data_IF_105945249343
#
_entry.id   IF_105945249343
#
_cell.length_a   1.000
_cell.length_b   1.000
_cell.length_c   1.000
_cell.angle_alpha   90.00
_cell.angle_beta   90.00
_cell.angle_gamma   90.00
#
_symmetry.space_group_name_H-M   'P 1'
#
loop_
_entity.id
_entity.type
_entity.pdbx_description
1 polymer ?
#
# COMPACT_ATOMS: atom_id res chain seq x y z
N UNK A 1 8.18 -14.17 2.51
CA UNK A 1 7.42 -14.37 1.17
C UNK A 1 7.81 -12.73 0.78
N UNK A 2 8.48 -12.91 -0.46
CA UNK A 2 9.07 -11.81 -1.14
C UNK A 2 7.91 -11.24 -2.18
N UNK A 3 6.94 -10.05 -1.91
CA UNK A 3 6.10 -9.78 -2.36
C UNK A 3 6.39 -8.37 -3.32
N UNK A 4 8.10 -7.91 -3.77
CA UNK A 4 8.33 -7.23 -4.46
C UNK A 4 9.14 -7.48 -6.07
N UNK A 5 8.95 -8.63 -6.66
CA UNK A 5 9.48 -8.82 -7.91
C UNK A 5 9.32 -8.07 -8.65
N UNK A 6 7.73 -7.04 -8.90
CA UNK A 6 7.31 -6.53 -9.66
C UNK A 6 7.98 -5.34 -10.56
N UNK A 7 7.46 -4.87 -10.91
CA UNK A 7 7.98 -4.01 -12.11
C UNK A 7 8.24 -1.95 -11.18
N UNK A 8 7.32 -2.60 -10.33
CA UNK A 8 7.60 -1.25 -9.29
C UNK A 8 8.49 -1.49 -7.95
N UNK A 9 9.15 -2.64 -7.87
CA UNK A 9 9.65 -3.40 -6.64
C UNK A 9 9.03 -3.26 -4.68
N UNK A 10 7.50 -3.22 -5.33
CA UNK A 10 6.66 -3.34 -4.34
C UNK A 10 5.49 -4.44 -4.51
N UNK A 11 4.78 -4.66 -3.12
CA UNK A 11 3.64 -5.76 -3.32
C UNK A 11 2.30 -4.92 -3.60
N UNK A 12 2.14 -4.00 -3.79
CA UNK A 12 1.69 -3.26 -4.44
C UNK A 12 1.19 -3.74 -6.32
N UNK A 13 2.29 -3.88 -6.71
CA UNK A 13 2.29 -4.62 -8.14
C UNK A 13 1.24 -5.90 -8.37
N UNK A 14 1.14 -6.25 -7.46
CA UNK A 14 0.39 -7.73 -7.67
C UNK A 14 -0.98 -7.02 -7.72
N UNK A 15 -1.86 -7.01 -7.58
CA UNK A 15 -2.84 -5.63 -7.46
C UNK A 15 -3.15 -5.10 -8.85
N UNK A 16 -2.07 -3.83 -8.86
CA UNK A 16 -2.10 -2.76 -9.95
C UNK A 16 -2.10 -3.60 -11.29
N UNK A 17 -1.25 -4.39 -11.66
CA UNK A 17 -1.12 -5.16 -12.53
C UNK A 17 -2.43 -5.63 -13.18
N UNK A 18 -3.13 -6.37 -12.22
CA UNK A 18 -4.43 -6.67 -12.50
C UNK A 18 -5.62 -5.71 -12.95
N UNK A 19 -5.65 -4.78 -11.57
CA UNK A 19 -7.02 -3.98 -11.88
C UNK A 19 -7.30 -3.42 -13.20
N UNK A 20 -6.19 -2.94 -13.86
CA UNK A 20 -6.46 -1.90 -15.07
C UNK A 20 -6.96 -2.75 -16.09
N UNK A 21 -6.59 -4.27 -16.36
CA UNK A 21 -6.76 -5.57 -16.89
C UNK A 21 -8.25 -5.79 -16.54
N UNK A 22 -8.81 -6.05 -15.55
CA UNK A 22 -10.19 -5.99 -14.89
C UNK A 22 -10.82 -4.71 -15.46
N UNK A 23 -10.72 -4.05 -15.02
CA UNK A 23 -11.48 -2.12 -15.27
C UNK A 23 -11.52 -2.14 -16.97
N UNK A 24 -10.59 -2.38 -17.74
CA UNK A 24 -10.96 -2.54 -19.11
C UNK A 24 -12.02 -3.57 -19.69
N UNK A 25 -11.65 -4.77 -18.98
CA UNK A 25 -13.07 -5.66 -19.61
C UNK A 25 -13.88 -5.49 -19.20
N UNK A 26 -14.22 -4.82 -17.97
CA UNK A 26 -15.87 -4.36 -17.47
C UNK A 26 -16.04 -3.56 -18.67
N UNK A 27 -15.58 -2.31 -18.75
CA UNK A 27 -15.79 -1.50 -19.55
C UNK A 27 -16.49 -2.00 -20.84
N UNK A 28 -15.52 -2.57 -21.45
CA UNK A 28 -16.08 -3.28 -22.76
C UNK A 28 -17.30 -4.02 -23.09
N UNK A 29 -17.77 -4.80 -21.49
CA UNK A 29 -18.92 -5.51 -21.20
C UNK A 29 -20.05 -5.20 -21.45
N UNK A 30 -20.03 -3.05 -20.76
CA UNK A 30 -21.31 -2.29 -20.69
C UNK A 30 -21.52 -1.36 -21.28
N UNK A 31 -20.88 -1.32 -22.62
CA UNK A 31 -20.86 -0.88 -24.31
C UNK A 31 -20.01 -0.12 -24.43
N UNK A 32 -18.96 -0.11 -23.81
CA UNK A 32 -17.36 0.27 -24.03
C UNK A 32 -17.28 1.90 -24.58
N UNK A 33 -18.13 2.52 -24.10
CA UNK A 33 -18.53 4.01 -25.13
C UNK A 33 -17.41 5.21 -23.71
N UNK A 34 -17.31 4.90 -22.58
CA UNK A 34 -17.27 5.47 -21.42
C UNK A 34 -15.20 5.21 -20.97
N UNK A 35 -14.51 6.26 -21.21
CA UNK A 35 -12.89 6.03 -20.93
C UNK A 35 -12.63 6.53 -18.96
N UNK A 36 -11.77 5.35 -18.42
CA UNK A 36 -11.94 6.02 -17.18
C UNK A 36 -10.77 6.42 -16.42
N UNK A 37 -10.70 7.34 -16.27
CA UNK A 37 -9.63 8.27 -15.22
C UNK A 37 -9.46 8.18 -14.55
N UNK A 38 -8.36 7.85 -13.71
CA UNK A 38 -7.77 7.38 -12.96
C UNK A 38 -7.19 8.46 -12.11
N UNK A 39 -7.77 8.91 -10.67
CA UNK A 39 -6.81 9.84 -10.25
C UNK A 39 -6.46 9.20 -8.21
N UNK A 40 -5.02 9.56 -8.51
CA UNK A 40 -4.90 8.95 -7.04
C UNK A 40 -3.88 9.96 -6.38
N UNK A 41 -3.77 10.23 -4.96
CA UNK A 41 -2.83 11.02 -4.29
C UNK A 41 -1.61 9.69 -3.87
N UNK A 42 -1.06 9.78 -3.78
CA UNK A 42 0.48 8.99 -3.37
C UNK A 42 1.23 9.94 -2.58
N UNK A 43 2.27 9.02 -1.19
CA UNK A 43 3.49 9.19 -1.07
C UNK A 43 4.45 8.47 -1.47
N UNK A 44 4.57 7.96 -2.46
CA UNK A 44 5.17 7.49 -3.62
C UNK A 44 4.96 6.52 -4.00
N UNK A 45 4.74 4.71 -3.29
CA UNK A 45 4.69 3.60 -4.20
C UNK A 45 3.25 3.44 -4.70
N UNK A 46 2.55 3.66 -4.38
CA UNK A 46 1.19 3.71 -4.84
C UNK A 46 1.05 4.33 -6.18
N UNK A 47 1.67 5.51 -6.15
CA UNK A 47 1.44 5.97 -7.63
C UNK A 47 2.06 5.55 -8.88
N UNK A 48 3.27 5.49 -8.02
CA UNK A 48 4.20 4.40 -9.28
C UNK A 48 3.63 3.16 -9.62
N UNK A 49 3.51 2.47 -8.67
CA UNK A 49 2.69 0.90 -8.95
C UNK A 49 1.23 1.62 -10.11
N UNK A 50 0.53 2.33 -9.47
CA UNK A 50 -0.96 2.49 -10.00
C UNK A 50 -0.14 3.14 -11.85
N UNK A 51 0.91 3.94 -11.81
CA UNK A 51 1.27 4.23 -13.36
C UNK A 51 1.78 3.32 -14.22
N UNK A 52 2.49 2.10 -13.23
CA UNK A 52 3.14 1.41 -13.96
C UNK A 52 2.10 0.06 -14.96
N UNK A 53 0.90 0.16 -13.40
CA UNK A 53 0.38 -1.25 -13.68
C UNK A 53 -1.29 -0.61 -15.11
N UNK A 54 -1.69 0.81 -15.08
CA UNK A 54 -2.58 1.29 -16.02
C UNK A 54 -1.76 2.32 -17.32
N UNK A 55 -0.24 2.40 -17.13
CA UNK A 55 0.31 2.36 -18.65
C UNK A 55 -0.35 1.56 -19.94
N UNK A 56 -0.46 2.39 -21.52
CA UNK A 56 -1.34 2.22 -22.01
C UNK A 56 -2.17 1.30 -21.93
N UNK A 57 -2.87 0.93 -21.02
CA UNK A 57 -4.27 0.13 -20.59
C UNK A 57 -5.14 0.69 -21.25
N UNK A 58 -5.95 -0.23 -22.01
CA UNK A 58 -6.79 0.33 -22.75
C UNK A 58 -7.96 0.88 -22.35
N UNK A 59 -8.53 1.84 -22.64
CA UNK A 59 -9.71 2.85 -22.21
C UNK A 59 -9.52 3.06 -20.67
N UNK A 60 -8.33 3.71 -20.50
CA UNK A 60 -7.97 4.16 -19.32
C UNK A 60 -6.87 5.25 -19.40
N UNK A 61 -7.20 6.34 -18.08
CA UNK A 61 -5.85 7.15 -18.09
C UNK A 61 -5.65 7.38 -16.75
N UNK A 62 -4.47 7.84 -15.98
CA UNK A 62 -4.17 7.59 -14.88
C UNK A 62 -3.20 9.33 -14.84
N UNK A 63 -3.53 9.78 -13.41
CA UNK A 63 -2.83 10.86 -13.46
C UNK A 63 -2.90 10.80 -11.80
N UNK A 64 -1.75 11.04 -11.71
CA UNK A 64 -0.99 10.97 -10.15
C UNK A 64 -0.52 12.06 -9.40
N UNK A 65 -1.06 12.74 -8.48
CA UNK A 65 -0.44 13.64 -7.91
C UNK A 65 0.59 13.20 -6.38
N UNK A 66 1.22 13.84 -6.37
CA UNK A 66 2.24 13.89 -5.10
C UNK A 66 3.13 15.26 -4.77
N UNK A 67 3.37 15.06 -3.43
CA UNK A 67 3.70 16.45 -2.72
C UNK A 67 5.24 16.90 -2.88
N UNK A 68 5.31 17.88 -3.80
CA UNK A 68 6.73 18.35 -4.27
C UNK A 68 7.58 18.05 -3.37
N UNK A 69 9.06 17.38 -3.40
CA UNK A 69 10.32 17.95 -2.76
C UNK A 69 9.98 17.15 -1.74
N UNK A 70 8.56 16.53 -1.17
CA UNK A 70 8.27 15.53 -0.15
C UNK A 70 8.69 13.54 0.06
N UNK A 71 8.87 13.40 -1.60
CA UNK A 71 9.19 11.91 -1.31
C UNK A 71 10.76 11.48 -2.41
N UNK A 72 11.28 10.60 -1.86
CA UNK A 72 12.80 10.13 -2.05
C UNK A 72 13.04 10.55 -3.53
N UNK A 73 13.98 10.68 -3.80
CA UNK A 73 14.36 10.92 -5.40
C UNK A 73 14.58 9.58 -6.49
N UNK A 74 14.24 8.41 -5.64
CA UNK A 74 13.63 6.97 -6.35
C UNK A 74 12.24 6.92 -6.29
N UNK A 75 11.79 7.29 -5.85
CA UNK A 75 10.21 7.46 -5.64
C UNK A 75 9.79 8.45 -6.90
N UNK A 76 10.64 9.58 -6.65
CA UNK A 76 10.36 10.66 -8.31
C UNK A 76 10.32 10.22 -9.10
N UNK A 77 11.88 9.87 -9.81
CA UNK A 77 11.80 9.22 -10.25
C UNK A 77 11.42 8.28 -11.04
N UNK A 78 10.87 7.31 -10.43
CA UNK A 78 10.23 5.94 -10.51
C UNK A 78 8.42 6.77 -10.98
N UNK A 79 8.14 7.97 -10.73
CA UNK A 79 6.69 8.65 -11.61
C UNK A 79 6.82 9.39 -12.74
N UNK A 80 8.19 10.00 -12.38
CA UNK A 80 8.42 11.47 -13.29
C UNK A 80 9.10 11.03 -14.65
N UNK A 81 9.62 9.53 -14.56
CA UNK A 81 10.20 8.91 -15.90
C UNK A 81 9.28 8.10 -16.36
N UNK A 82 7.98 7.70 -16.21
CA UNK A 82 7.04 6.70 -16.08
C UNK A 82 6.49 6.87 -17.73
N UNK A 83 6.66 5.78 -18.20
CA UNK A 83 6.43 5.73 -20.07
C UNK A 83 4.87 5.58 -20.13
N UNK A 84 3.93 5.81 -21.36
CA UNK A 84 2.60 5.89 -21.58
C UNK A 84 2.31 6.99 -22.07
N UNK A 85 1.53 6.78 -23.08
CA UNK A 85 0.80 7.79 -23.45
C UNK A 85 -0.40 8.26 -22.99
N UNK A 86 -1.44 7.53 -21.74
CA UNK A 86 -2.42 7.89 -21.15
C UNK A 86 -2.18 7.96 -19.88
N UNK A 87 -0.35 8.43 -19.23
CA UNK A 87 -0.18 8.50 -17.73
C UNK A 87 0.20 10.15 -18.09
N UNK A 88 -0.46 10.35 -16.92
CA UNK A 88 0.04 12.18 -15.93
C UNK A 88 0.47 12.31 -14.91
N UNK A 89 1.78 13.20 -15.03
CA UNK A 89 1.90 12.99 -13.07
C UNK A 89 2.10 14.63 -13.00
N UNK A 90 1.78 14.80 -11.86
CA UNK A 90 1.92 16.10 -11.27
C UNK A 90 2.57 16.45 -9.71
N UNK A 91 3.46 17.41 -9.51
CA UNK A 91 3.59 17.24 -8.48
C UNK A 91 2.26 18.57 -7.82
N UNK A 92 2.69 18.65 -6.77
CA UNK A 92 1.11 19.83 -5.82
C UNK A 92 2.21 20.60 -4.67
N UNK A 93 2.11 22.18 -4.66
CA UNK A 93 2.46 22.44 -3.64
C UNK A 93 1.81 22.27 -2.16
N UNK A 94 2.15 21.53 -1.65
CA UNK A 94 1.30 21.16 -0.42
C UNK A 94 2.05 19.88 0.66
N UNK A 95 1.23 19.03 0.86
CA UNK A 95 1.74 18.04 1.98
C UNK A 95 0.80 17.07 0.99
N UNK A 96 0.48 15.38 1.62
CA UNK A 96 0.05 14.40 1.23
C UNK A 96 -1.38 14.68 1.86
N UNK A 97 -1.33 15.07 2.77
CA UNK A 97 -2.53 15.08 2.97
C UNK A 97 -3.68 16.07 2.19
N UNK A 98 -2.87 17.36 2.03
CA UNK A 98 -3.41 18.21 0.94
C UNK A 98 -3.87 17.34 -0.24
N UNK A 99 -3.06 16.61 -0.59
CA UNK A 99 -3.04 16.07 -2.23
C UNK A 99 -4.25 15.11 -2.08
N UNK A 100 -4.74 14.38 -0.71
CA UNK A 100 -5.19 13.25 -0.50
C UNK A 100 -6.88 13.87 0.00
N UNK A 101 -6.96 14.93 0.20
CA UNK A 101 -8.25 16.17 0.35
C UNK A 101 -8.55 16.67 -0.88
N UNK A 102 -8.08 16.75 -1.67
CA UNK A 102 -8.41 17.50 -3.16
C UNK A 102 -8.71 16.24 -3.79
N UNK A 103 -7.87 15.21 -3.74
CA UNK A 103 -8.38 13.96 -4.54
C UNK A 103 -9.90 13.86 -4.10
N UNK A 104 -10.08 13.67 -3.24
CA UNK A 104 -11.97 13.35 -2.45
C UNK A 104 -13.02 14.92 -2.80
N UNK A 105 -12.23 16.30 -2.91
CA UNK A 105 -12.64 16.80 -3.45
C UNK A 105 -13.90 17.01 -5.08
N UNK A 106 -12.39 16.58 -5.74
CA UNK A 106 -12.23 16.07 -7.31
C UNK A 106 -13.30 14.86 -7.34
N UNK A 107 -13.51 13.98 -6.95
CA UNK A 107 -14.75 12.54 -6.93
C UNK A 107 -15.61 13.47 -6.06
N UNK A 108 -16.23 14.02 -5.33
CA UNK A 108 -17.10 14.73 -5.06
C UNK A 108 -17.77 16.13 -5.76
N UNK A 109 -17.40 16.36 -6.92
CA UNK A 109 -17.27 16.99 -7.51
C UNK A 109 -18.06 17.15 -9.17
N UNK A 110 -19.38 17.29 -8.47
CA UNK A 110 -20.62 16.86 -9.47
C UNK A 110 -20.49 17.87 -10.86
N UNK A 111 -20.10 19.29 -10.86
CA UNK A 111 -20.14 19.71 -11.96
C UNK A 111 -19.23 19.66 -13.13
N UNK A 112 -17.77 18.93 -12.61
CA UNK A 112 -16.75 18.05 -12.91
C UNK A 112 -16.37 16.83 -13.60
N UNK A 113 -17.70 16.07 -12.93
CA UNK A 113 -18.33 14.98 -12.98
C UNK A 113 -19.33 14.88 -14.34
N UNK A 114 -20.23 15.62 -14.78
CA UNK A 114 -20.59 15.86 -16.06
C UNK A 114 -20.35 16.16 -17.00
N UNK A 115 -19.14 17.33 -16.72
CA UNK A 115 -17.85 17.84 -17.58
C UNK A 115 -17.72 16.47 -18.94
N UNK A 116 -16.89 15.85 -17.70
CA UNK A 116 -16.06 14.55 -17.91
C UNK A 116 -16.81 13.85 -18.81
N UNK A 117 -17.97 13.48 -17.81
CA UNK A 117 -19.26 11.93 -18.72
C UNK A 117 -19.72 12.80 -19.94
N UNK A 118 -19.58 14.01 -20.50
CA UNK A 118 -20.25 14.60 -21.84
C UNK A 118 -18.65 14.36 -22.84
N UNK A 119 -17.30 14.56 -21.78
CA UNK A 119 -16.95 14.02 -22.60
C UNK A 119 -16.29 12.36 -22.98
N UNK A 120 -17.38 11.31 -22.30
CA UNK A 120 -17.05 10.53 -22.17
C UNK A 120 -15.82 9.83 -21.72
N UNK A 121 -15.60 10.17 -20.45
CA UNK A 121 -14.86 9.94 -19.23
C UNK A 121 -15.18 9.76 -18.18
N UNK A 122 -15.29 9.17 -17.27
CA UNK A 122 -15.99 8.85 -15.95
C UNK A 122 -14.59 8.69 -14.93
N UNK A 123 -14.19 9.34 -13.54
CA UNK A 123 -13.48 8.80 -12.89
C UNK A 123 -13.41 8.00 -11.60
N UNK A 124 -12.65 7.41 -11.31
CA UNK A 124 -12.24 6.15 -10.88
C UNK A 124 -10.73 6.26 -9.74
N UNK A 125 -10.56 5.37 -9.08
CA UNK A 125 -9.34 5.15 -8.23
C UNK A 125 -8.57 4.44 -8.31
N UNK A 126 -6.98 4.41 -8.07
CA UNK A 126 -6.46 3.18 -7.69
C UNK A 126 -6.12 2.91 -6.53
N UNK A 127 -6.47 3.68 -5.97
CA UNK A 127 -6.30 3.59 -3.75
C UNK A 127 -6.34 2.80 -3.20
N UNK A 128 -6.38 1.98 -2.39
CA UNK A 128 -6.79 1.17 -1.58
C UNK A 128 -8.25 0.51 -1.08
N UNK A 129 -9.02 1.56 -1.19
CA UNK A 129 -10.31 1.83 -0.76
C UNK A 129 -11.07 1.61 -2.48
N UNK A 130 -10.63 1.20 -3.48
CA UNK A 130 -10.96 0.26 -4.61
C UNK A 130 -10.62 -1.38 -4.16
N UNK A 131 -11.87 -2.36 -5.00
CA UNK A 131 -11.57 -3.61 -3.83
C UNK A 131 -11.12 -4.18 -5.01
N UNK A 132 -11.16 -3.76 -6.23
CA UNK A 132 -10.17 -4.37 -7.17
C UNK A 132 -8.49 -4.26 -6.94
N UNK A 133 -8.02 -3.66 -6.11
CA UNK A 133 -6.94 -3.26 -5.28
C UNK A 133 -6.90 -4.73 -4.42
N UNK A 134 -7.89 -4.94 -3.79
CA UNK A 134 -8.12 -6.03 -2.76
C UNK A 134 -7.81 -7.37 -3.19
N UNK A 135 -9.03 -7.92 -3.97
CA UNK A 135 -9.63 -9.25 -4.03
C UNK A 135 -7.79 -9.62 -5.49
N UNK A 136 -7.28 -8.95 -6.07
CA UNK A 136 -6.13 -9.98 -6.50
C UNK A 136 -5.10 -10.24 -5.40
N UNK A 137 -5.01 -9.20 -4.10
CA UNK A 137 -3.99 -9.91 -3.52
C UNK A 137 -4.25 -10.95 -2.34
N UNK A 138 -5.38 -11.10 -2.37
CA UNK A 138 -5.91 -12.88 -1.70
C UNK A 138 -5.05 -14.15 -2.33
N UNK A 139 -4.42 -13.95 -3.44
CA UNK A 139 -3.49 -15.27 -4.18
C UNK A 139 -2.30 -15.13 -3.82
N UNK A 140 -1.48 -14.15 -3.04
CA UNK A 140 -0.13 -14.55 -2.74
C UNK A 140 -0.60 -15.27 -1.27
N UNK A 141 -1.65 -15.58 -0.59
CA UNK A 141 -1.77 -16.46 0.76
C UNK A 141 -1.85 -17.66 0.63
N UNK A 142 -2.60 -17.44 -1.01
CA UNK A 142 -2.41 -19.32 -1.34
C UNK A 142 -1.01 -19.88 -1.71
N UNK A 143 -0.01 -18.70 -2.43
CA UNK A 143 0.88 -19.00 -3.25
C UNK A 143 1.92 -19.25 -2.17
N UNK A 144 1.62 -18.85 -1.13
CA UNK A 144 2.71 -19.26 0.18
C UNK A 144 2.11 -20.34 0.91
N UNK A 145 1.30 -20.66 1.10
CA UNK A 145 0.52 -21.88 1.81
C UNK A 145 1.12 -22.98 0.50
N UNK A 146 0.84 -22.96 -0.68
CA UNK A 146 0.95 -23.97 -1.34
C UNK A 146 2.78 -23.82 -1.61
N UNK A 147 3.41 -22.98 -1.54
CA UNK A 147 5.11 -23.11 -1.41
C UNK A 147 5.61 -23.64 -0.21
N UNK A 148 4.94 -23.56 1.08
CA UNK A 148 5.26 -24.42 2.19
C UNK A 148 4.68 -25.81 2.22
N UNK A 149 3.77 -26.20 1.70
CA UNK A 149 2.96 -27.47 1.13
C UNK A 149 4.62 -28.21 0.50
N UNK A 150 4.61 -27.50 -0.61
CA UNK A 150 5.46 -27.97 -1.48
C UNK A 150 6.90 -28.04 -1.30
N UNK A 151 7.75 -27.62 -0.16
CA UNK A 151 8.91 -27.57 0.59
C UNK A 151 8.89 -28.52 1.62
N UNK A 152 7.62 -28.92 1.90
CA UNK A 152 7.12 -30.08 2.84
C UNK A 152 7.48 -29.21 4.59
N UNK A 153 7.38 -28.00 4.62
CA UNK A 153 7.35 -27.57 5.82
C UNK A 153 6.26 -27.74 6.53
N UNK A 154 4.97 -28.00 5.68
CA UNK A 154 3.74 -28.37 6.41
C UNK A 154 3.15 -29.26 5.56
N UNK A 155 2.11 -30.39 6.21
CA UNK A 155 0.97 -30.48 5.14
C UNK A 155 -0.14 -29.69 5.53
N UNK A 156 -0.71 -30.80 4.24
CA UNK A 156 -2.47 -30.05 3.95
C UNK A 156 -3.09 -30.30 4.93
N UNK A 157 -4.04 -29.23 5.66
CA UNK A 157 -4.69 -28.65 6.26
C UNK A 157 -3.91 -27.98 7.80
N UNK A 158 -2.44 -27.93 7.71
CA UNK A 158 -1.87 -27.62 9.14
C UNK A 158 -2.00 -25.98 8.74
N UNK A 159 -2.43 -25.53 9.79
CA UNK A 159 -2.55 -23.77 9.98
C UNK A 159 -1.18 -23.12 10.08
N UNK A 160 -1.39 -21.73 9.68
CA UNK A 160 -0.18 -20.75 9.45
C UNK A 160 -0.31 -19.43 9.94
N UNK A 161 0.64 -18.83 10.46
CA UNK A 161 0.36 -17.19 10.86
C UNK A 161 0.75 -16.31 9.59
N UNK A 162 0.35 -15.65 8.98
CA UNK A 162 0.28 -14.21 8.43
C UNK A 162 1.36 -13.19 9.40
N UNK A 163 2.33 -12.83 9.47
CA UNK A 163 2.62 -11.41 9.78
C UNK A 163 2.69 -10.29 8.65
N UNK A 164 2.21 -9.04 8.57
CA UNK A 164 1.86 -8.66 7.43
C UNK A 164 1.96 -6.75 7.76
N UNK A 165 2.80 -6.41 7.36
CA UNK A 165 3.38 -4.79 7.38
C UNK A 165 1.82 -4.19 7.04
N UNK A 166 1.05 -3.54 8.02
CA UNK A 166 -0.03 -2.60 7.92
C UNK A 166 -0.25 -1.31 8.52
N UNK A 167 -0.67 -0.81 7.50
CA UNK A 167 -1.35 0.86 6.99
C UNK A 167 -2.73 0.68 7.16
N UNK A 168 -2.74 0.55 5.67
CA UNK A 168 -4.41 0.82 5.43
C UNK A 168 -5.46 -0.82 5.42
N UNK A 169 -4.62 -1.45 6.04
CA UNK A 169 -5.51 -2.69 6.41
C UNK A 169 -5.68 -3.64 4.70
N UNK A 170 -5.27 -3.45 3.95
CA UNK A 170 -5.57 -3.73 2.56
C UNK A 170 -5.04 -5.47 2.75
N UNK A 171 -4.19 -5.38 2.65
CA UNK A 171 -3.02 -6.59 2.53
C UNK A 171 -3.43 -7.33 3.46
N UNK A 172 -3.81 -7.21 4.44
CA UNK A 172 -3.87 -8.09 5.65
C UNK A 172 -5.49 -8.74 5.73
N UNK A 173 -6.17 -7.98 5.05
CA UNK A 173 -7.96 -8.07 5.13
C UNK A 173 -8.05 -9.00 3.40
N UNK A 174 -7.02 -8.78 2.89
CA UNK A 174 -6.84 -10.19 1.87
C UNK A 174 -6.15 -11.38 2.16
N UNK A 175 -5.70 -11.85 3.44
CA UNK A 175 -5.62 -12.48 4.19
C UNK A 175 -6.67 -13.21 4.58
N UNK A 176 -7.67 -12.35 5.01
CA UNK A 176 -9.03 -12.60 5.98
C UNK A 176 -9.51 -12.89 4.61
N UNK A 177 -9.57 -12.58 3.64
CA UNK A 177 -10.62 -13.01 2.82
C UNK A 177 -10.12 -14.53 2.03
N UNK A 178 -8.87 -15.07 2.22
CA UNK A 178 -8.24 -15.68 1.98
C UNK A 178 -8.90 -17.44 2.92
N UNK A 179 -8.67 -16.66 4.16
CA UNK A 179 -9.31 -17.53 5.70
C UNK A 179 -10.80 -17.68 5.29
N UNK A 180 -11.68 -17.35 5.35
CA UNK A 180 -12.99 -17.11 4.82
C UNK A 180 -13.61 -17.59 3.34
N UNK A 181 -11.78 -18.23 2.82
CA UNK A 181 -12.37 -19.15 1.28
C UNK A 181 -11.90 -20.28 1.77
N UNK A 182 -11.40 -20.53 2.97
CA UNK A 182 -11.01 -22.10 3.50
C UNK A 182 -9.43 -22.07 3.77
N UNK A 183 -8.58 -21.22 3.40
CA UNK A 183 -6.80 -21.26 3.65
C UNK A 183 -6.60 -21.55 5.19
N UNK A 184 -6.17 -22.38 5.72
CA UNK A 184 -5.62 -22.57 6.80
C UNK A 184 -4.61 -21.68 7.75
N UNK A 185 -5.62 -20.65 8.19
CA UNK A 185 -4.89 -19.80 8.64
C UNK A 185 -5.03 -19.51 10.04
N UNK A 186 -4.03 -19.70 11.01
CA UNK A 186 -4.30 -19.53 12.53
C UNK A 186 -4.90 -18.36 13.05
N UNK A 187 -3.59 -16.95 12.65
CA UNK A 187 -3.94 -15.83 13.35
C UNK A 187 -2.79 -15.07 11.75
N UNK A 188 -3.74 -14.20 11.95
CA UNK A 188 -3.31 -12.33 10.96
C UNK A 188 -2.50 -11.86 12.10
N UNK A 189 -1.15 -11.03 11.77
CA UNK A 189 -1.07 -10.58 13.16
C UNK A 189 -0.11 -9.29 12.01
N UNK A 190 -1.03 -7.96 12.98
CA UNK A 190 -0.93 -6.72 12.33
C UNK A 190 0.20 -6.17 12.98
N UNK A 191 0.58 -5.60 11.68
CA UNK A 191 2.41 -5.04 12.38
C UNK A 191 2.46 -3.47 12.10
N UNK A 192 2.50 -2.90 12.97
CA UNK A 192 2.59 -1.23 12.92
C UNK A 192 3.78 -0.61 13.21
N UNK A 193 4.02 0.65 12.55
CA UNK A 193 5.18 0.91 12.80
C UNK A 193 4.64 1.94 13.96
N UNK A 194 5.64 3.50 14.24
CA UNK A 194 5.03 4.15 15.21
C UNK A 194 3.78 5.05 15.41
N UNK A 195 2.94 5.48 13.75
CA UNK A 195 1.81 5.46 13.57
C UNK A 195 1.23 4.24 13.88
N UNK A 196 0.70 3.81 15.21
CA UNK A 196 0.13 2.39 15.86
C UNK A 196 -1.17 2.36 16.08
N UNK A 197 -2.24 2.73 15.66
CA UNK A 197 -3.49 3.25 15.85
C UNK A 197 -3.89 1.90 15.66
N UNK A 198 -3.47 0.97 14.98
CA UNK A 198 -4.39 -0.64 14.45
C UNK A 198 -4.05 -1.40 15.52
N UNK A 199 -2.77 -1.23 16.46
CA UNK A 199 -1.83 -2.27 17.26
C UNK A 199 -2.83 -2.06 18.36
N UNK A 200 -3.22 -0.18 19.05
CA UNK A 200 -4.31 0.04 19.65
C UNK A 200 -5.83 -0.32 19.51
N UNK A 201 -6.01 -0.24 18.53
CA UNK A 201 -7.73 -0.82 18.19
C UNK A 201 -7.47 -1.90 18.61
N UNK A 202 -7.12 -3.03 18.00
CA UNK A 202 -7.07 -4.66 18.23
C UNK A 202 -6.83 -5.04 19.15
N UNK A 203 -5.99 -4.29 20.01
CA UNK A 203 -5.59 -4.40 21.61
C UNK A 203 -7.00 -4.52 22.74
N UNK A 204 -7.68 -2.63 22.40
CA UNK A 204 -8.35 -2.11 23.24
C UNK A 204 -10.14 -1.85 22.71
N UNK A 205 -10.00 -2.34 21.61
CA UNK A 205 -11.20 -1.89 21.01
C UNK A 205 -11.46 -0.47 20.84
N UNK A 206 -11.24 0.42 20.75
CA UNK A 206 -11.19 2.08 20.81
C UNK A 206 -9.92 2.21 19.55
N UNK A 207 -10.52 2.71 18.40
CA UNK A 207 -9.90 3.37 17.33
C UNK A 207 -9.71 4.79 17.97
N UNK A 208 -8.44 5.55 17.77
CA UNK A 208 -8.39 6.83 18.12
C UNK A 208 -7.55 7.24 17.47
N UNK A 209 -8.09 8.44 16.13
CA UNK A 209 -6.89 9.30 15.52
C UNK A 209 -6.62 10.49 16.12
N UNK A 210 -6.98 11.30 17.15
CA UNK A 210 -6.70 12.02 17.66
C UNK A 210 -5.77 11.70 18.22
N UNK A 211 -4.51 11.81 17.72
CA UNK A 211 -3.02 11.46 18.26
C UNK A 211 -2.33 12.33 17.24
N UNK A 212 -0.53 12.43 17.61
CA UNK A 212 0.11 13.08 16.90
C UNK A 212 0.73 11.77 15.08
N UNK A 213 0.88 12.89 14.46
CA UNK A 213 1.04 12.10 13.33
C UNK A 213 3.11 11.88 13.14
N UNK A 214 3.45 10.93 13.21
CA UNK A 214 4.61 10.58 12.80
C UNK A 214 4.95 10.46 11.15
N UNK A 215 6.12 11.06 10.63
CA UNK A 215 6.46 10.93 9.51
C UNK A 215 7.90 9.99 10.10
N UNK A 216 8.09 8.48 9.05
CA UNK A 216 8.65 7.58 9.56
C UNK A 216 9.36 6.75 8.09
N UNK A 217 10.82 6.05 8.76
CA UNK A 217 11.06 5.44 7.32
C UNK A 217 10.45 4.46 6.71
N UNK A 218 9.24 3.94 7.56
CA UNK A 218 8.23 3.25 6.90
C UNK A 218 6.66 4.05 5.60
N UNK A 219 7.38 4.73 5.15
CA UNK A 219 6.35 5.55 4.81
C UNK A 219 4.85 5.55 4.26
N UNK A 220 4.98 4.03 3.73
CA UNK A 220 3.89 3.55 3.28
C UNK A 220 2.66 2.70 4.17
N UNK A 221 3.07 2.93 5.72
CA UNK A 221 2.34 2.71 6.97
C UNK A 221 2.18 4.42 7.42
N UNK A 222 2.51 5.01 7.05
CA UNK A 222 2.32 6.49 7.83
C UNK A 222 0.76 6.80 7.92
N UNK A 223 -0.45 6.37 8.56
CA UNK A 223 -1.51 6.70 7.90
C UNK A 223 -2.47 6.90 10.07
N UNK A 224 -3.11 7.76 10.20
CA UNK A 224 -3.73 7.70 11.21
C UNK A 224 -5.45 7.10 10.87
N UNK A 225 -5.76 6.94 9.79
CA UNK A 225 -7.68 6.32 9.38
C UNK A 225 -7.14 5.38 8.17
N UNK A 226 -7.10 4.46 8.47
CA UNK A 226 -7.47 3.29 8.05
C UNK A 226 -8.52 2.81 6.89
N UNK A 227 -8.03 2.52 5.74
CA UNK A 227 -9.49 2.83 4.58
C UNK A 227 -9.84 1.59 4.44
N UNK A 228 -9.57 0.42 5.15
CA UNK A 228 -10.42 -1.11 5.22
C UNK A 228 -10.60 -1.69 5.95
N UNK A 229 -10.47 -0.71 7.21
CA UNK A 229 -11.03 -1.56 8.45
C UNK A 229 -12.41 -1.31 8.80
N UNK A 230 -12.91 -1.02 8.04
CA UNK A 230 -14.72 -0.70 8.48
C UNK A 230 -15.12 -1.70 7.48
N UNK A 231 -14.17 -2.88 6.27
CA UNK A 231 -14.52 -4.07 5.46
C UNK A 231 -14.40 -5.12 6.85
N UNK A 232 -13.23 -5.04 7.29
CA UNK A 232 -13.15 -5.75 8.82
C UNK A 232 -14.45 -5.88 9.73
N UNK A 233 -14.78 -4.90 10.06
CA UNK A 233 -15.41 -4.64 11.37
C UNK A 233 -17.07 -5.31 10.28
N UNK A 234 -17.28 -5.11 9.42
CA UNK A 234 -18.62 -5.24 8.67
C UNK A 234 -18.83 -7.07 8.58
N UNK A 235 -17.82 -7.62 8.10
CA UNK A 235 -17.87 -8.76 8.26
C UNK A 235 -17.50 -9.80 9.70
N UNK A 236 -17.04 -9.00 10.55
CA UNK A 236 -17.12 -9.57 12.07
C UNK A 236 -17.76 -9.58 12.64
N UNK A 237 -18.63 -8.30 12.39
CA UNK A 237 -20.23 -8.19 13.06
C UNK A 237 -21.18 -9.09 12.33
N UNK A 238 -20.62 -10.00 11.52
CA UNK A 238 -21.57 -10.68 10.50
C UNK A 238 -22.63 -9.89 9.88
N UNK A 239 -22.60 -8.78 9.38
CA UNK A 239 -23.18 -7.28 8.03
C UNK A 239 -23.69 -6.69 8.93
N UNK A 240 -23.43 -6.78 10.52
CA UNK A 240 -24.46 -5.28 10.65
C UNK A 240 -24.06 -4.01 10.19
N UNK A 241 -24.66 -3.13 9.38
CA UNK A 241 -24.76 -2.30 8.64
C UNK A 241 -24.86 -0.69 9.19
N UNK A 242 -25.88 -0.85 10.57
CA UNK A 242 -26.05 -0.12 10.90
C UNK A 242 -25.37 0.15 12.57
N UNK A 243 -24.45 -0.77 13.03
CA UNK A 243 -23.24 -0.89 13.91
C UNK A 243 -21.69 -0.25 12.89
N UNK A 244 -21.99 -0.50 12.14
CA UNK A 244 -20.41 -0.19 11.23
C UNK A 244 -20.58 1.48 10.50
N UNK A 245 -21.86 2.12 10.37
CA UNK A 245 -22.04 3.11 10.30
C UNK A 245 -22.29 3.56 11.08
N UNK A 246 -22.72 3.82 12.32
CA UNK A 246 -22.62 4.54 13.51
C UNK A 246 -21.19 4.94 14.04
N UNK A 247 -20.10 3.68 13.90
CA UNK A 247 -19.14 3.81 14.07
C UNK A 247 -17.84 4.65 13.73
N UNK A 248 -18.48 4.83 11.96
CA UNK A 248 -17.70 5.65 11.01
C UNK A 248 -18.30 6.85 11.34
N UNK A 249 -19.87 7.24 11.42
CA UNK A 249 -19.81 8.40 11.98
C UNK A 249 -19.03 8.88 13.14
N UNK A 250 -19.22 8.33 14.14
CA UNK A 250 -18.37 8.69 15.42
C UNK A 250 -16.87 9.45 15.14
N UNK A 251 -16.35 8.34 13.79
CA UNK A 251 -14.98 8.78 13.68
C UNK A 251 -14.97 9.81 12.94
N UNK A 252 -16.21 10.13 12.03
CA UNK A 252 -16.24 11.85 11.37
C UNK A 252 -16.33 12.83 12.29
N UNK A 253 -16.88 12.31 13.53
CA UNK A 253 -17.65 13.75 14.34
C UNK A 253 -16.23 14.11 15.35
N UNK A 254 -15.98 12.88 16.06
CA UNK A 254 -15.23 12.61 16.98
C UNK A 254 -13.25 12.26 16.78
N UNK A 255 -13.31 11.55 15.88
CA UNK A 255 -12.37 11.09 15.04
C UNK A 255 -11.98 9.82 15.98
N UNK A 256 -12.76 9.07 16.60
CA UNK A 256 -13.03 8.30 17.95
C UNK A 256 -14.07 7.51 18.03
N UNK A 257 -14.17 5.88 17.77
CA UNK A 257 -15.10 5.16 18.31
C UNK A 257 -14.62 3.56 18.96
N UNK A 258 -15.23 3.16 19.61
CA UNK A 258 -15.37 1.96 20.29
C UNK A 258 -16.25 1.28 20.07
N UNK A 259 -15.56 -0.47 19.50
CA UNK A 259 -16.14 -1.38 19.31
C UNK A 259 -17.02 -2.07 20.68
N UNK A 260 -17.64 -2.97 20.60
CA UNK A 260 -18.92 -3.58 21.27
C UNK A 260 -17.66 -4.91 21.51
N UNK A 261 -18.39 -5.15 22.96
CA UNK A 261 -16.93 -6.45 23.74
C UNK A 261 -16.83 -7.76 23.27
N UNK A 262 -18.02 -7.94 22.33
CA UNK A 262 -18.17 -9.29 21.59
C UNK A 262 -17.85 -8.93 20.15
N UNK A 263 -18.07 -7.63 19.41
CA UNK A 263 -17.09 -7.60 18.24
C UNK A 263 -15.40 -8.07 18.34
N UNK A 264 -15.10 -6.90 19.24
CA UNK A 264 -13.58 -7.17 20.16
C UNK A 264 -13.14 -8.39 20.44
N UNK A 265 -13.86 -9.59 21.06
CA UNK A 265 -13.30 -10.58 21.23
C UNK A 265 -12.91 -11.44 19.57
N UNK A 266 -14.45 -11.15 19.08
CA UNK A 266 -14.25 -11.77 17.63
C UNK A 266 -13.01 -11.56 16.46
N UNK A 267 -12.67 -10.42 16.73
CA UNK A 267 -11.44 -9.90 16.35
C UNK A 267 -10.22 -9.67 16.74
N UNK A 268 -10.04 -10.03 17.84
CA UNK A 268 -8.61 -10.55 18.46
C UNK A 268 -8.89 -12.43 18.25
N UNK A 269 -9.88 -12.86 18.42
CA UNK A 269 -9.94 -14.33 17.82
C UNK A 269 -9.37 -14.74 16.11
N UNK A 270 -9.16 -13.35 15.17
CA UNK A 270 -8.54 -13.88 13.96
C UNK A 270 -7.38 -12.68 13.83
N UNK A 271 -7.37 -11.71 14.36
CA UNK A 271 -6.24 -10.78 14.30
C UNK A 271 -5.15 -11.15 15.73
N UNK A 272 -4.09 -10.62 15.52
CA UNK A 272 -3.13 -10.54 16.51
C UNK A 272 -2.24 -9.32 16.11
N UNK A 273 -1.43 -8.52 16.67
CA UNK A 273 -1.10 -7.26 16.36
C UNK A 273 0.26 -7.00 17.65
N UNK A 274 0.69 -5.89 16.98
CA UNK A 274 2.21 -5.19 17.32
C UNK A 274 2.74 -4.19 16.47
N UNK A 275 3.69 -2.99 17.54
CA UNK A 275 4.11 -2.30 16.70
C UNK A 275 5.84 -1.83 17.13
N UNK A 276 6.39 -1.57 15.88
CA UNK A 276 7.60 -0.89 16.60
C UNK A 276 8.09 0.27 16.13
N UNK A 277 8.88 0.87 16.78
CA UNK A 277 9.54 2.20 17.28
C UNK A 277 10.52 1.98 16.30
N UNK A 278 11.02 3.58 15.71
CA UNK A 278 11.89 3.63 14.66
C UNK A 278 12.93 3.01 14.66
N UNK A 279 13.70 3.06 16.49
CA UNK A 279 15.03 2.38 16.64
C UNK A 279 15.01 0.96 16.56
N UNK A 280 13.48 0.41 16.82
CA UNK A 280 13.19 -0.79 16.71
C UNK A 280 13.26 -2.07 15.16
N UNK A 281 12.76 -0.81 14.46
CA UNK A 281 13.36 -0.91 12.69
C UNK A 281 14.04 -1.10 12.80
N UNK A 282 15.45 -0.08 12.53
CA UNK A 282 16.76 0.18 12.34
C UNK A 282 17.25 -1.18 13.14
N UNK A 283 16.86 -1.93 14.24
CA UNK A 283 17.16 -3.11 14.91
C UNK A 283 16.96 -4.44 14.27
N UNK A 284 16.03 -4.33 13.77
CA UNK A 284 15.11 -5.27 12.79
C UNK A 284 15.85 -5.65 11.88
N UNK A 285 16.49 -4.08 10.91
CA UNK A 285 17.27 -4.47 9.64
C UNK A 285 18.64 -5.31 9.81
N UNK A 286 19.16 -4.71 10.97
CA UNK A 286 20.64 -4.89 11.14
C UNK A 286 20.06 -6.59 11.93
N UNK A 287 19.10 -6.58 12.90
CA UNK A 287 19.42 -8.17 13.54
C UNK A 287 18.69 -9.81 12.43
N UNK A 288 17.93 -8.91 11.18
CA UNK A 288 17.75 -9.69 9.92
C UNK A 288 19.05 -9.82 8.90
N UNK A 289 19.67 -8.52 8.96
CA UNK A 289 21.33 -9.01 8.25
C UNK A 289 22.19 -9.78 8.91
N UNK A 290 22.16 -9.90 10.09
CA UNK A 290 23.21 -10.52 11.16
C UNK A 290 23.33 -11.69 11.53
N UNK A 291 21.62 -12.37 11.10
CA UNK A 291 21.42 -13.73 11.57
C UNK A 291 21.38 -14.35 10.03
N UNK A 292 20.77 -13.69 8.84
CA UNK A 292 20.50 -14.48 8.08
C UNK A 292 21.02 -13.46 6.56
N UNK A 293 22.10 -12.96 6.68
CA UNK A 293 22.88 -12.41 5.44
C UNK A 293 21.46 -11.53 4.61
N UNK A 294 20.39 -11.12 5.33
CA UNK A 294 19.24 -11.07 3.90
C UNK A 294 18.91 -9.23 4.86
N UNK A 295 18.90 -8.66 3.61
CA UNK A 295 18.27 -6.93 3.88
C UNK A 295 16.88 -7.24 3.23
N UNK A 296 15.95 -6.27 4.98
CA UNK A 296 14.63 -6.43 4.60
C UNK A 296 14.63 -4.48 4.30
N UNK A 297 13.40 -4.00 3.84
CA UNK A 297 12.96 -2.67 4.05
C UNK A 297 12.36 -2.42 5.17
N UNK A 298 12.44 -1.37 5.57
CA UNK A 298 11.74 -0.79 6.49
C UNK A 298 10.00 -1.58 7.07
N UNK A 299 9.48 -1.60 5.92
CA UNK A 299 8.04 -1.82 6.65
C UNK A 299 8.16 -3.09 6.79
N UNK A 300 9.10 -4.24 5.78
CA UNK A 300 9.30 -5.47 6.37
C UNK A 300 9.79 -5.46 7.71
N UNK A 301 10.67 -4.88 8.20
CA UNK A 301 11.72 -4.55 9.39
C UNK A 301 10.22 -4.17 10.74
N UNK A 302 9.25 -3.79 10.39
CA UNK A 302 8.24 -3.55 11.29
C UNK A 302 7.56 -4.64 11.54
N UNK A 303 7.27 -5.51 10.44
CA UNK A 303 6.60 -7.18 10.57
C UNK A 303 7.53 -8.43 11.31
N UNK A 304 9.05 -7.99 11.14
CA UNK A 304 9.97 -8.78 11.04
C UNK A 304 10.19 -8.60 13.32
N UNK A 305 10.04 -7.10 13.10
CA UNK A 305 10.01 -7.10 15.15
C UNK A 305 8.87 -7.49 15.93
N UNK A 306 8.01 -7.30 15.36
CA UNK A 306 6.21 -7.93 15.38
C UNK A 306 6.57 -9.44 15.69
N UNK A 307 6.60 -10.33 14.38
CA UNK A 307 7.38 -11.18 14.39
C UNK A 307 7.56 -12.27 15.08
N UNK A 308 8.77 -11.26 15.69
CA UNK A 308 10.01 -11.90 16.79
C UNK A 308 9.23 -11.99 18.25
N UNK A 309 8.23 -10.90 18.14
CA UNK A 309 7.58 -10.52 19.74
C UNK A 309 6.48 -11.16 19.99
N UNK A 310 5.72 -11.36 18.69
CA UNK A 310 4.57 -11.90 19.07
C UNK A 310 4.69 -13.63 18.97
N UNK A 311 4.04 -14.14 19.91
CA UNK A 311 4.01 -15.84 20.25
C UNK A 311 3.48 -16.29 19.30
N UNK A 312 3.77 -17.27 18.40
CA UNK A 312 2.99 -18.34 17.29
C UNK A 312 1.54 -18.77 18.07
N UNK A 313 0.84 -18.27 17.34
CA UNK A 313 -0.46 -19.33 17.54
C UNK A 313 -0.80 -20.61 17.85
N UNK A 314 -1.42 -20.91 18.62
CA UNK A 314 -1.61 -22.57 19.38
C UNK A 314 -1.70 -23.07 17.88
N UNK A 315 -1.32 -24.21 17.60
CA UNK A 315 -1.57 -24.87 16.66
C UNK A 315 -0.96 -24.43 15.63
N UNK A 316 -0.68 -23.79 15.29
CA UNK A 316 0.25 -22.73 13.53
C UNK A 316 1.45 -23.82 13.52
N UNK A 317 1.95 -23.90 12.01
CA UNK A 317 2.70 -25.32 12.60
C UNK A 317 3.91 -24.17 11.64
N UNK A 318 3.30 -23.55 11.01
CA UNK A 318 4.50 -22.41 10.03
C UNK A 318 3.98 -20.72 10.49
N UNK A 319 5.02 -19.83 10.79
CA UNK A 319 4.76 -18.89 10.44
C UNK A 319 5.81 -17.91 8.87
N UNK A 320 4.52 -17.03 8.50
CA UNK A 320 4.84 -16.03 6.98
C UNK A 320 4.84 -15.03 7.52
N UNK A 321 6.05 -14.45 6.92
CA UNK A 321 6.42 -12.93 7.27
C UNK A 321 5.98 -12.08 5.70
N UNK A 322 5.22 -11.70 5.78
CA UNK A 322 5.20 -10.76 3.97
C UNK A 322 6.30 -9.55 4.19
N UNK A 323 7.11 -9.90 2.65
CA UNK A 323 8.28 -8.97 2.76
C UNK A 323 7.42 -7.97 1.35
N UNK A 324 7.06 -6.65 1.48
CA UNK A 324 6.36 -5.83 0.69
C UNK A 324 6.97 -4.77 0.19
N UNK A 325 8.62 -4.33 -0.13
CA UNK A 325 8.70 -3.80 -0.84
C UNK A 325 10.70 -4.11 -0.79
N UNK A 326 10.75 -3.74 -1.96
CA UNK A 326 12.66 -3.78 -2.17
C UNK A 326 13.34 -2.95 -0.78
N UNK A 327 14.27 -3.42 -0.53
CA UNK A 327 15.34 -2.40 0.38
C UNK A 327 15.97 -1.14 -0.54
N UNK A 328 15.82 -1.47 -1.29
CA UNK A 328 16.70 -0.73 -2.53
C UNK A 328 15.76 0.62 -2.89
N UNK A 329 14.61 0.90 -2.20
CA UNK A 329 13.63 1.74 -2.39
C UNK A 329 13.97 2.67 -1.10
N UNK A 330 14.45 2.03 -0.58
CA UNK A 330 14.96 2.87 0.87
C UNK A 330 16.22 2.27 1.07
N UNK A 331 17.01 3.15 0.08
CA UNK A 331 18.57 2.61 0.59
C UNK A 331 19.43 2.72 1.58
N UNK A 332 18.85 4.39 1.61
CA UNK A 332 19.12 5.56 2.95
C UNK A 332 19.21 4.27 4.07
N UNK A 333 17.73 4.48 4.12
CA UNK A 333 17.39 3.79 5.77
C UNK A 333 17.47 2.66 5.82
N UNK A 334 18.55 1.69 4.90
CA UNK A 334 19.19 0.59 5.58
C UNK A 334 20.46 0.40 5.35
N UNK A 335 21.22 1.38 4.61
CA UNK A 335 22.66 1.77 5.21
C UNK A 335 22.73 2.58 6.84
N UNK A 336 21.54 3.45 7.24
CA UNK A 336 21.75 3.37 8.52
C UNK A 336 21.84 2.72 9.12
N UNK A 337 20.95 1.44 9.01
CA UNK A 337 20.34 0.47 10.00
C UNK A 337 21.26 -0.29 10.02
N UNK A 338 22.28 -0.54 9.03
CA UNK A 338 23.42 -1.35 9.13
C UNK A 338 24.61 -1.22 9.60
N UNK A 339 24.46 0.23 10.02
CA UNK A 339 26.01 0.95 10.35
C UNK A 339 26.42 1.44 8.92
N UNK A 340 26.23 1.59 7.73
CA UNK A 340 27.17 2.24 7.01
C UNK A 340 27.31 3.58 6.70
N UNK A 341 27.67 4.05 5.55
CA UNK A 341 27.97 5.08 4.97
C UNK A 341 26.58 5.65 5.08
N UNK A 342 25.96 6.70 4.71
CA UNK A 342 24.56 6.92 4.39
C UNK A 342 24.75 8.35 3.66
N UNK A 343 25.31 8.57 1.94
CA UNK A 343 25.20 9.44 1.36
C UNK A 343 23.78 10.34 1.24
N UNK A 344 23.77 11.44 0.95
CA UNK A 344 22.67 11.95 0.55
C UNK A 344 21.57 11.60 -0.85
N UNK A 345 22.29 11.19 -1.63
CA UNK A 345 21.73 10.62 -2.96
C UNK A 345 21.60 9.43 -2.86
N UNK A 346 20.35 8.75 -2.79
CA UNK A 346 19.79 7.97 -2.64
C UNK A 346 20.38 6.51 -3.46
N UNK A 347 21.18 7.15 -4.79
CA UNK A 347 21.25 6.20 -5.64
C UNK A 347 23.02 5.60 -5.30
N UNK A 348 23.83 6.54 -4.71
CA UNK A 348 25.06 6.26 -4.42
C UNK A 348 24.86 5.77 -3.01
N UNK A 349 23.59 5.66 -2.44
CA UNK A 349 23.52 5.16 -1.11
C UNK A 349 22.99 3.45 -1.40
N UNK A 350 22.19 2.90 -2.85
CA UNK A 350 21.90 1.79 -2.88
C UNK A 350 23.15 1.34 -3.75
N UNK A 351 24.78 1.95 -4.23
CA UNK A 351 25.90 1.80 -4.57
C UNK A 351 26.71 1.28 -3.20
N UNK A 352 26.80 2.25 -1.78
CA UNK A 352 26.79 1.63 -0.94
C UNK A 352 25.94 -0.18 -0.27
N UNK A 353 24.98 0.43 -0.66
CA UNK A 353 24.17 -1.09 0.37
C UNK A 353 24.70 -2.47 -0.45
N UNK A 354 24.59 -2.34 -2.10
CA UNK A 354 25.11 -3.03 -2.75
C UNK A 354 26.50 -3.51 -2.36
N UNK A 355 27.40 -2.95 -2.71
CA UNK A 355 29.23 -3.00 -2.09
C UNK A 355 29.16 -4.07 -0.50
N UNK A 356 28.19 -3.51 0.28
CA UNK A 356 28.10 -3.64 2.09
C UNK A 356 27.76 -5.61 1.92
N UNK A 357 26.05 -5.63 1.05
CA UNK A 357 25.40 -7.05 1.13
C UNK A 357 25.84 -7.69 0.10
N UNK A 358 27.02 -7.24 -1.07
CA UNK A 358 27.20 -8.32 -2.29
C UNK A 358 25.47 -8.77 -2.56
N UNK A 359 24.52 -7.65 -2.79
CA UNK A 359 23.53 -7.94 -3.55
C UNK A 359 23.65 -6.98 -4.77
N UNK A 360 22.48 -6.71 -5.34
CA UNK A 360 22.05 -6.14 -6.12
C UNK A 360 21.07 -5.63 -6.71
N UNK A 361 21.02 -4.42 -6.54
CA UNK A 361 19.48 -3.34 -6.92
C UNK A 361 18.75 -3.70 -8.20
N UNK A 362 17.55 -3.98 -7.64
CA UNK A 362 16.45 -4.52 -9.35
C UNK A 362 16.80 -3.57 -10.14
N UNK A 363 17.23 -4.14 -11.57
CA UNK A 363 17.41 -3.10 -12.91
C UNK A 363 16.28 -2.19 -12.86
N UNK A 364 15.01 -2.33 -12.35
CA UNK A 364 13.92 -1.28 -12.43
C UNK A 364 13.92 0.19 -11.35
N UNK A 365 15.20 -0.14 -10.90
CA UNK A 365 15.33 0.80 -10.22
C UNK A 365 16.92 1.30 -9.93
N UNK A 366 17.25 0.81 -10.60
CA UNK A 366 19.10 0.89 -10.93
C UNK A 366 18.71 2.25 -12.25
N UNK A 367 18.24 1.13 -13.49
CA UNK A 367 18.22 2.18 -14.46
C UNK A 367 17.59 4.12 -14.26
N UNK A 368 16.98 4.19 -12.88
CA UNK A 368 16.21 5.46 -13.03
C UNK A 368 17.08 6.68 -13.60
N UNK A 369 18.10 6.50 -12.51
CA UNK A 369 19.09 7.52 -12.85
C UNK A 369 19.42 7.85 -14.45
N UNK A 370 19.47 6.99 -15.36
CA UNK A 370 19.38 6.90 -16.73
C UNK A 370 18.59 7.56 -17.38
N UNK A 371 17.29 7.48 -16.86
CA UNK A 371 15.71 7.86 -18.03
C UNK A 371 15.43 9.47 -18.10
N UNK A 372 14.85 9.57 -18.97
CA UNK A 372 14.67 10.89 -19.20
C UNK A 372 13.38 11.12 -18.37
N UNK A 373 13.58 12.43 -17.47
CA UNK A 373 12.31 12.94 -16.66
C UNK A 373 11.40 12.94 -17.85
N UNK A 374 9.91 13.33 -17.72
CA UNK A 374 9.28 13.14 -18.96
C UNK A 374 8.25 14.13 -17.99
N UNK A 375 7.80 13.89 -16.72
CA UNK A 375 6.62 14.72 -16.35
C UNK A 375 7.52 15.81 -15.06
N UNK A 376 7.41 16.85 -14.61
CA UNK A 376 8.24 18.14 -14.31
C UNK A 376 7.09 18.99 -14.02
N UNK A 377 5.68 18.94 -14.42
CA UNK A 377 4.33 19.43 -14.00
C UNK A 377 4.16 20.08 -12.37
N UNK A 378 3.85 21.05 -11.81
CA UNK A 378 3.66 21.82 -10.73
C UNK A 378 2.88 22.03 -10.50
N UNK A 379 0.99 21.74 -9.67
CA UNK A 379 0.14 22.91 -9.71
C UNK A 379 0.15 23.07 -8.38
N UNK A 380 -1.03 24.20 -7.99
CA UNK A 380 -1.58 24.29 -6.67
C UNK A 380 -2.58 23.21 -6.46
N UNK A 381 -2.81 23.26 -5.13
CA UNK A 381 -4.34 22.59 -4.54
C UNK A 381 -5.25 22.44 -5.45
N UNK A 382 -5.63 23.82 -5.65
CA UNK A 382 -6.56 24.13 -6.00
C UNK A 382 -6.67 23.90 -7.32
N UNK A 383 -5.90 23.85 -8.10
CA UNK A 383 -5.95 23.57 -9.78
C UNK A 383 -5.37 22.17 -9.72
N UNK A 384 -5.53 21.46 -9.04
CA UNK A 384 -6.00 19.91 -9.33
C UNK A 384 -6.50 19.23 -10.22
N UNK A 385 -7.80 19.54 -9.92
CA UNK A 385 -9.29 19.61 -10.53
C UNK A 385 -9.26 20.01 -12.28
N UNK A 386 -8.22 21.06 -12.67
CA UNK A 386 -8.70 21.55 -14.01
C UNK A 386 -7.33 20.99 -14.88
N UNK A 387 -6.23 20.22 -13.64
CA UNK A 387 -5.24 19.55 -14.23
C UNK A 387 -5.55 18.54 -14.70
N UNK A 388 -6.86 17.35 -13.92
CA UNK A 388 -7.18 16.09 -14.53
C UNK A 388 -8.07 16.66 -15.48
N UNK A 389 -8.86 17.68 -15.73
CA UNK A 389 -9.78 17.71 -16.79
C UNK A 389 -8.82 17.73 -17.91
N UNK A 390 -8.05 18.62 -17.83
CA UNK A 390 -6.85 18.87 -18.97
C UNK A 390 -5.73 17.55 -19.20
N UNK A 391 -6.51 16.82 -18.75
CA UNK A 391 -5.11 15.50 -19.16
C UNK A 391 -6.01 14.34 -19.22
N UNK A 392 -7.85 14.35 -18.60
CA UNK A 392 -8.26 13.49 -19.62
C UNK A 392 -8.80 13.83 -21.00
N UNK A 393 -8.97 15.40 -21.64
CA UNK A 393 -8.97 15.67 -22.85
C UNK A 393 -7.93 15.90 -23.77
N UNK A 394 -6.85 15.84 -23.14
CA UNK A 394 -5.74 15.27 -24.06
C UNK A 394 -5.48 13.61 -23.74
N UNK A 395 -5.73 12.60 -23.78
CA UNK A 395 -6.04 11.46 -23.61
C UNK A 395 -6.85 10.95 -24.70
N UNK A 396 -7.80 11.89 -24.82
CA UNK A 396 -8.82 11.92 -25.67
C UNK A 396 -8.83 11.79 -27.17
N UNK A 397 -8.07 12.52 -27.16
CA UNK A 397 -7.39 12.62 -28.54
C UNK A 397 -6.26 11.91 -29.47
N UNK A 398 -5.50 11.45 -28.33
CA UNK A 398 -5.02 10.16 -28.51
C UNK A 398 -5.24 8.94 -28.65
#
# INVERSE_FOLDING_TARGET
MELFGGPTSAFKDVALQMLPRLMARTSAKDGGAERIMIVTATSGDTGKAALAGFADAPGTGITVFYPEGKVSRVQNLQMSTQEGDNVAVCGIRGNFDDAQSAVKRIFADKELAERLEAAGTVLSSANSINVGRLVPQVVYYFAAYAQLLKTGKITFGDEVDFCVPTGNFGDILAGYYAKRMGLPVAKLIVASDKNNVLADFLTTGVYDRNRPFFTTISPSMDILISSNLERMLYFLSDGDCELVAGLMEQLAQTGRYEVPAELLAKIQSVFGCGWASEDEVRAAIKSCWDANGYVIDPHTACGYHVFEKVAPAEGAKARVLLSTASPYKFPRACCDALGLDVPEDDFEAMHVLEQATNTVAPAQLAELESKPVRFEDVCDVDEMASYVESAAKKMATN
#
